data_IF_373893259332
#
_entry.id   IF_373893259332
#
_cell.length_a   1.000
_cell.length_b   1.000
_cell.length_c   1.000
_cell.angle_alpha   90.00
_cell.angle_beta   90.00
_cell.angle_gamma   90.00
#
_symmetry.space_group_name_H-M   'P 1'
#
loop_
_entity.id
_entity.type
_entity.pdbx_description
1 polymer ?
#
# COMPACT_ATOMS: atom_id res chain seq x y z
N UNK A 1 16.43 9.68 8.80
CA UNK A 1 17.16 8.24 8.73
C UNK A 1 16.98 6.88 9.58
N UNK A 2 16.48 7.81 10.78
CA UNK A 2 16.75 6.84 11.78
C UNK A 2 15.40 5.72 11.79
N UNK A 3 14.43 6.86 11.37
CA UNK A 3 12.36 6.25 11.54
C UNK A 3 12.74 5.43 10.23
N UNK A 4 13.49 5.67 8.80
CA UNK A 4 14.00 4.79 7.88
C UNK A 4 14.62 3.58 8.05
N UNK A 5 15.65 3.35 8.48
CA UNK A 5 16.24 2.36 9.03
C UNK A 5 15.24 1.42 10.12
N UNK A 6 14.57 1.76 11.59
CA UNK A 6 13.55 1.58 12.11
C UNK A 6 12.02 0.76 11.25
N UNK A 7 11.95 1.43 10.33
CA UNK A 7 11.09 0.64 9.46
C UNK A 7 11.42 -0.18 8.83
N UNK A 8 12.20 -0.36 8.17
CA UNK A 8 13.53 -1.30 7.09
C UNK A 8 13.76 -2.84 7.92
N UNK A 9 13.62 -2.42 9.15
CA UNK A 9 13.81 -3.63 10.21
C UNK A 9 12.94 -4.75 10.16
N UNK A 10 11.77 -3.86 10.42
CA UNK A 10 10.64 -4.50 10.33
C UNK A 10 9.98 -4.48 12.54
N UNK A 11 11.40 -4.31 13.11
CA UNK A 11 10.70 -4.01 14.33
C UNK A 11 9.98 -3.42 14.60
N UNK A 12 9.63 -2.23 14.02
CA UNK A 12 8.09 -1.72 14.76
C UNK A 12 6.94 -2.33 14.74
N UNK A 13 6.24 -2.06 15.89
CA UNK A 13 5.10 -2.49 16.22
C UNK A 13 4.40 -1.93 15.08
N UNK A 14 3.03 -2.60 14.44
CA UNK A 14 2.28 -2.15 13.35
C UNK A 14 1.42 -0.83 13.52
N UNK A 15 1.04 -0.59 14.44
CA UNK A 15 0.52 0.56 14.56
C UNK A 15 0.82 1.71 14.26
N UNK A 16 2.09 1.90 14.98
CA UNK A 16 3.11 3.12 15.33
C UNK A 16 4.25 2.96 13.86
N UNK A 17 4.36 1.91 13.02
CA UNK A 17 4.72 1.32 12.22
C UNK A 17 4.09 2.44 10.62
N UNK A 18 2.62 2.16 10.59
CA UNK A 18 1.79 2.81 9.83
C UNK A 18 1.77 4.37 10.29
N UNK A 19 1.73 4.67 11.33
CA UNK A 19 1.71 6.63 11.92
C UNK A 19 3.02 6.64 11.10
N UNK A 20 4.27 6.01 12.03
CA UNK A 20 5.38 6.42 11.04
C UNK A 20 5.31 6.69 9.46
N UNK A 21 5.12 5.42 9.18
CA UNK A 21 5.00 5.37 7.27
C UNK A 21 4.21 6.71 7.17
N UNK A 22 3.19 6.64 7.34
CA UNK A 22 2.35 8.24 6.68
C UNK A 22 3.17 9.21 6.65
N UNK A 23 3.81 10.03 8.07
CA UNK A 23 4.75 11.19 8.11
C UNK A 23 5.94 10.87 7.22
N UNK A 24 6.27 9.76 7.33
CA UNK A 24 8.11 9.46 6.17
C UNK A 24 7.52 9.75 5.09
N UNK A 25 6.13 9.27 4.26
CA UNK A 25 5.94 9.09 2.98
C UNK A 25 5.59 10.58 2.47
N UNK A 26 5.05 11.78 3.23
CA UNK A 26 4.54 12.63 3.09
C UNK A 26 5.53 13.32 1.79
N UNK A 27 6.50 13.84 2.57
CA UNK A 27 7.19 14.74 1.55
C UNK A 27 7.61 13.99 0.20
N UNK A 28 7.42 12.64 -0.05
CA UNK A 28 7.88 11.91 -1.32
C UNK A 28 6.80 12.17 -2.27
N UNK A 29 5.04 12.13 -1.37
CA UNK A 29 3.85 12.56 -1.78
C UNK A 29 3.62 13.52 -2.20
N UNK A 30 4.19 14.52 -1.29
CA UNK A 30 3.87 16.24 -1.70
C UNK A 30 4.92 16.37 -3.08
N UNK A 31 5.77 16.04 -3.43
CA UNK A 31 6.48 15.84 -4.62
C UNK A 31 6.21 15.34 -5.68
N UNK A 32 5.25 14.23 -5.90
CA UNK A 32 4.71 13.40 -6.76
C UNK A 32 3.75 14.00 -7.23
N UNK A 33 2.64 14.46 -6.27
CA UNK A 33 1.80 14.70 -6.39
C UNK A 33 1.69 16.62 -6.77
N UNK A 34 2.91 17.34 -6.66
CA UNK A 34 3.14 19.10 -6.71
C UNK A 34 2.36 19.32 -6.01
N UNK A 35 2.24 19.38 -4.69
CA UNK A 35 0.80 19.61 -3.66
C UNK A 35 1.21 19.58 -1.86
N UNK A 36 1.40 20.75 -1.83
CA UNK A 36 1.44 20.45 0.10
C UNK A 36 0.55 19.77 0.69
N UNK A 37 0.48 18.98 1.20
CA UNK A 37 -0.52 17.80 2.12
C UNK A 37 -0.16 17.98 3.83
N UNK A 38 -0.92 17.30 4.34
CA UNK A 38 -1.07 17.13 5.86
C UNK A 38 -1.58 15.23 5.58
N UNK A 39 -1.16 14.98 6.80
CA UNK A 39 -1.41 13.57 7.42
C UNK A 39 -2.94 14.07 8.10
N UNK A 40 -4.22 13.35 7.33
CA UNK A 40 -5.28 13.80 7.73
C UNK A 40 -5.99 13.03 8.63
N UNK A 41 -5.78 11.77 8.35
CA UNK A 41 -6.56 10.50 9.65
C UNK A 41 -8.13 10.26 9.34
N UNK A 42 -8.32 10.55 8.41
CA UNK A 42 -9.89 10.52 8.07
C UNK A 42 -10.66 9.70 7.45
N UNK A 43 -11.87 9.19 7.73
CA UNK A 43 -12.39 8.45 6.87
C UNK A 43 -11.99 8.27 5.42
N UNK A 44 -11.66 6.65 4.88
CA UNK A 44 -11.57 6.59 3.82
C UNK A 44 -9.88 7.09 3.16
N UNK A 45 -9.18 8.33 3.73
CA UNK A 45 -7.52 8.43 3.62
C UNK A 45 -6.70 8.73 4.30
N UNK A 46 -6.29 9.26 4.17
CA UNK A 46 -4.61 8.87 5.34
C UNK A 46 -4.04 10.55 5.22
N UNK A 47 -3.59 10.85 3.82
CA UNK A 47 -3.11 12.10 3.60
C UNK A 47 -4.32 12.80 2.63
N UNK A 48 -4.32 14.52 3.00
CA UNK A 48 -5.33 15.25 1.97
C UNK A 48 -4.34 16.31 1.32
N UNK A 49 -4.33 16.55 0.30
CA UNK A 49 -3.60 17.76 -0.68
C UNK A 49 -3.86 18.53 -0.71
N UNK A 50 -3.37 20.05 -0.81
CA UNK A 50 -4.14 21.31 -1.07
C UNK A 50 -4.81 21.45 -2.47
N UNK A 51 -4.54 20.42 -3.35
CA UNK A 51 -4.77 20.64 -4.75
C UNK A 51 -6.02 19.50 -4.58
N UNK A 52 -6.52 18.94 -3.54
CA UNK A 52 -7.70 18.31 -3.29
C UNK A 52 -7.38 16.84 -3.54
N UNK A 53 -6.16 16.47 -3.76
CA UNK A 53 -5.81 14.60 -3.67
C UNK A 53 -6.21 13.90 -2.26
N UNK A 54 -7.13 13.29 -2.13
CA UNK A 54 -7.30 12.23 -0.93
C UNK A 54 -6.28 10.89 -1.24
N UNK A 55 -5.82 10.50 -0.45
CA UNK A 55 -4.41 9.62 -0.84
C UNK A 55 -4.97 8.39 0.55
N UNK A 56 -5.25 7.16 0.01
CA UNK A 56 -5.22 5.88 1.12
C UNK A 56 -3.97 5.57 1.49
N UNK A 57 -2.95 5.29 2.38
CA UNK A 57 -1.55 5.01 2.66
C UNK A 57 -1.36 3.67 3.26
N UNK A 58 -1.37 2.87 2.72
CA UNK A 58 -0.83 1.48 3.46
C UNK A 58 0.91 0.70 3.64
N UNK A 59 1.33 0.69 4.76
CA UNK A 59 2.89 0.22 4.69
C UNK A 59 2.55 -1.52 4.81
N UNK A 60 3.59 -1.66 3.63
CA UNK A 60 3.19 -3.21 3.45
C UNK A 60 4.21 -3.99 4.76
N UNK A 61 3.50 -5.05 5.30
CA UNK A 61 4.33 -5.62 6.62
C UNK A 61 5.31 -6.63 6.05
N UNK A 62 6.24 -6.04 6.77
CA UNK A 62 7.57 -7.12 6.16
C UNK A 62 7.74 -8.30 6.91
N UNK A 63 7.99 -9.50 5.63
CA UNK A 63 7.77 -11.01 6.46
C UNK A 63 9.13 -11.35 5.99
N UNK A 64 9.54 -12.81 6.42
CA UNK A 64 10.77 -12.96 5.63
C UNK A 64 11.00 -13.32 4.14
N UNK A 65 9.65 -14.03 3.39
CA UNK A 65 9.80 -13.67 1.96
C UNK A 65 9.02 -13.02 1.11
N UNK A 66 8.29 -11.78 1.87
CA UNK A 66 7.43 -11.10 1.23
C UNK A 66 6.94 -9.57 1.99
N UNK A 67 6.16 -8.81 1.46
CA UNK A 67 5.83 -7.77 1.82
C UNK A 67 4.50 -7.85 1.65
N UNK A 68 3.62 -7.23 2.67
CA UNK A 68 2.09 -7.68 2.34
C UNK A 68 1.26 -6.58 3.25
N UNK A 69 0.24 -6.31 2.20
CA UNK A 69 -1.02 -4.94 2.89
C UNK A 69 -2.24 -6.25 2.71
N UNK A 70 -3.00 -6.69 3.70
CA UNK A 70 -3.92 -7.38 3.82
C UNK A 70 -5.39 -6.55 4.19
N UNK A 71 -6.58 -7.32 3.88
CA UNK A 71 -7.87 -6.79 4.05
C UNK A 71 -8.02 -5.15 3.54
N UNK A 72 -7.27 -4.90 2.30
CA UNK A 72 -8.02 -3.69 2.18
C UNK A 72 -9.28 -3.66 1.69
N UNK A 73 -10.38 -3.02 2.32
CA UNK A 73 -11.71 -2.93 1.83
C UNK A 73 -12.10 -2.11 0.55
N UNK A 74 -13.15 -3.08 0.10
CA UNK A 74 -14.03 -2.63 -1.39
C UNK A 74 -15.03 -1.45 -0.40
N UNK A 75 -15.02 -0.93 0.57
CA UNK A 75 -16.04 0.08 1.10
C UNK A 75 -14.71 1.69 1.04
N UNK A 76 -13.61 1.77 0.67
CA UNK A 76 -12.54 2.48 0.04
C UNK A 76 -12.79 2.88 -1.16
N UNK A 77 -13.67 2.11 -2.11
CA UNK A 77 -13.77 2.70 -3.21
C UNK A 77 -14.69 3.83 -2.97
N UNK A 78 -14.16 4.82 -3.84
CA UNK A 78 -15.02 6.62 -4.09
C UNK A 78 -14.67 7.08 -2.63
N UNK A 79 -13.65 6.92 -1.60
CA UNK A 79 -13.54 7.71 -0.75
C UNK A 79 -12.38 7.88 -0.62
N UNK A 80 -11.43 8.07 -1.90
CA UNK A 80 -10.05 8.30 -1.72
C UNK A 80 -9.48 8.44 -3.24
N UNK A 81 -8.83 9.62 -3.76
CA UNK A 81 -8.31 9.05 -5.13
C UNK A 81 -7.26 8.43 -5.72
N UNK A 82 -6.20 8.80 -4.71
CA UNK A 82 -5.25 7.50 -4.64
C UNK A 82 -4.76 6.35 -3.46
N UNK A 83 -4.25 5.13 -3.89
CA UNK A 83 -3.87 4.69 -2.70
C UNK A 83 -2.05 4.58 -3.10
N UNK A 84 -1.60 4.31 -1.57
CA UNK A 84 0.05 4.06 -1.83
C UNK A 84 0.36 3.25 -0.84
N UNK A 85 1.20 2.21 -1.54
CA UNK A 85 1.93 1.42 -0.73
C UNK A 85 3.35 1.29 -0.34
N UNK A 86 3.79 1.42 0.85
CA UNK A 86 5.30 1.65 1.20
C UNK A 86 5.35 -0.03 1.10
N UNK A 87 7.06 0.04 0.91
CA UNK A 87 7.53 -1.33 0.72
C UNK A 87 9.08 -0.76 1.13
N UNK A 88 9.44 -0.74 2.57
CA UNK A 88 10.36 -0.73 3.26
C UNK A 88 11.79 -0.87 2.61
N UNK A 89 11.65 -2.31 2.75
CA UNK A 89 12.91 -3.29 2.06
C UNK A 89 13.18 -2.39 0.30
N UNK A 90 12.20 -2.06 0.01
CA UNK A 90 12.44 -2.12 -1.39
C UNK A 90 12.88 -0.38 -1.80
N UNK A 91 12.65 0.17 -0.36
CA UNK A 91 12.89 1.69 -0.50
C UNK A 91 12.01 2.42 -1.81
N UNK A 92 10.51 2.08 -1.58
CA UNK A 92 9.60 2.83 -2.34
C UNK A 92 8.50 2.41 -2.46
N UNK A 93 7.67 3.83 -2.79
CA UNK A 93 6.22 3.65 -2.61
C UNK A 93 5.34 3.99 -4.16
N UNK A 94 4.49 2.68 -4.05
CA UNK A 94 3.74 2.37 -5.34
C UNK A 94 2.47 3.45 -4.79
N UNK A 95 2.38 4.33 -6.09
CA UNK A 95 1.10 5.03 -6.10
C UNK A 95 0.36 4.76 -7.21
N UNK A 96 -0.98 4.20 -7.02
CA UNK A 96 -2.10 3.84 -8.07
C UNK A 96 -3.15 4.76 -7.69
N UNK A 97 -4.06 5.14 -8.76
CA UNK A 97 -5.52 5.74 -8.86
C UNK A 97 -6.07 4.76 -7.90
N UNK A 98 -7.14 5.21 -7.34
CA UNK A 98 -8.27 4.50 -6.98
C UNK A 98 -8.97 3.71 -7.91
N UNK A 99 -9.53 4.53 -8.58
CA UNK A 99 -10.62 4.07 -9.38
C UNK A 99 -9.63 2.75 -10.53
N UNK A 100 -8.18 2.52 -10.86
CA UNK A 100 -7.55 1.64 -11.29
C UNK A 100 -7.09 0.78 -10.56
N UNK A 101 -7.39 0.65 -9.12
CA UNK A 101 -7.21 -0.25 -8.34
C UNK A 101 -7.84 -1.08 -8.24
N UNK A 102 -9.72 -0.27 -7.81
CA UNK A 102 -10.82 -1.21 -7.68
C UNK A 102 -11.38 -1.78 -8.87
N UNK A 103 -10.65 -1.11 -9.83
CA UNK A 103 -11.22 -1.87 -11.47
C UNK A 103 -10.23 -3.31 -11.51
N UNK A 104 -9.09 -3.27 -11.29
CA UNK A 104 -8.29 -4.41 -11.70
C UNK A 104 -7.93 -5.22 -10.90
N UNK A 105 -8.00 -4.98 -9.16
CA UNK A 105 -7.33 -5.89 -7.90
C UNK A 105 -8.41 -6.76 -7.94
N UNK A 106 -8.03 -7.99 -7.89
CA UNK A 106 -8.89 -9.04 -7.84
C UNK A 106 -9.53 -9.60 -5.81
N UNK A 107 -10.69 -9.53 -6.07
CA UNK A 107 -11.33 -10.24 -4.34
C UNK A 107 -10.70 -11.56 -4.22
N UNK A 108 -10.03 -11.15 -2.99
CA UNK A 108 -9.85 -12.83 -1.60
C UNK A 108 -10.97 -13.36 -1.44
N UNK A 109 -11.15 -14.28 -2.09
CA UNK A 109 -12.65 -15.39 -2.45
C UNK A 109 -12.73 -15.78 -0.54
N UNK A 110 -11.68 -16.32 -0.46
CA UNK A 110 -11.47 -17.53 0.88
C UNK A 110 -11.73 -16.37 2.48
N UNK A 111 -12.32 -15.08 2.35
CA UNK A 111 -12.73 -14.23 3.41
C UNK A 111 -13.93 -13.97 3.49
N UNK A 112 -14.82 -13.38 4.29
CA UNK A 112 -15.84 -12.97 4.56
C UNK A 112 -15.75 -11.04 4.52
N UNK A 113 -16.45 -10.71 3.65
CA UNK A 113 -15.99 -9.50 3.59
C UNK A 113 -15.61 -9.24 2.35
N UNK A 114 -15.47 -7.71 1.88
CA UNK A 114 -14.90 -7.73 0.06
C UNK A 114 -13.77 -7.12 0.51
N UNK A 115 -12.68 -7.58 0.07
CA UNK A 115 -11.55 -7.22 0.66
C UNK A 115 -10.62 -7.72 -0.23
N UNK A 116 -9.31 -7.45 -0.30
CA UNK A 116 -7.93 -7.23 -1.49
C UNK A 116 -6.61 -7.18 -0.66
N UNK A 117 -6.00 -8.04 -0.86
CA UNK A 117 -4.94 -8.46 -0.59
C UNK A 117 -3.55 -8.20 -1.58
N UNK A 118 -2.18 -7.35 -0.91
CA UNK A 118 -1.60 -7.08 -1.97
C UNK A 118 0.08 -8.02 -1.34
N UNK A 119 0.75 -8.80 -1.97
CA UNK A 119 2.06 -9.74 -1.60
C UNK A 119 3.01 -9.43 -2.81
N UNK A 120 3.84 -8.86 -1.82
CA UNK A 120 5.67 -8.91 -2.70
C UNK A 120 6.25 -9.94 -2.23
N UNK A 121 6.16 -10.59 -3.22
CA UNK A 121 7.05 -11.82 -2.83
C UNK A 121 8.28 -11.83 -3.32
N UNK A 122 9.44 -12.36 -2.21
CA UNK A 122 10.88 -11.86 -2.72
C UNK A 122 11.40 -12.71 -3.36
N UNK A 123 10.48 -13.38 -4.14
CA UNK A 123 10.80 -14.86 -5.31
C UNK A 123 9.34 -15.07 -5.36
N UNK A 124 9.05 -14.08 -6.77
CA UNK A 124 7.76 -14.51 -7.53
C UNK A 124 7.45 -15.57 -7.87
N UNK A 125 8.23 -16.77 -8.67
CA UNK A 125 8.21 -17.81 -8.52
C UNK A 125 7.41 -18.69 -7.38
N UNK A 126 7.55 -18.14 -6.48
CA UNK A 126 6.39 -18.89 -4.91
C UNK A 126 5.34 -18.53 -5.41
N UNK A 127 4.87 -17.68 -5.78
CA UNK A 127 3.66 -17.22 -6.13
C UNK A 127 2.61 -18.57 -6.51
N UNK A 128 1.41 -18.93 -6.15
CA UNK A 128 0.45 -19.70 -5.50
C UNK A 128 0.98 -20.51 -4.61
N UNK A 129 2.15 -21.61 -4.29
CA UNK A 129 2.58 -22.46 -3.72
C UNK A 129 2.10 -21.82 -2.05
N UNK A 130 1.28 -23.20 -1.15
CA UNK A 130 1.40 -22.62 -0.30
C UNK A 130 -0.16 -21.49 0.17
N UNK A 131 -0.32 -21.13 -1.04
CA UNK A 131 -1.69 -20.35 -1.21
C UNK A 131 -3.09 -20.55 -0.99
N UNK A 132 -3.86 -20.16 0.09
CA UNK A 132 -5.25 -20.80 0.20
C UNK A 132 -5.95 -20.79 -1.30
N UNK A 133 -6.79 -21.29 -1.44
CA UNK A 133 -7.93 -21.37 -2.50
C UNK A 133 -8.76 -19.76 -2.37
N UNK A 134 -8.45 -19.18 -3.82
CA UNK A 134 -9.20 -18.19 -3.96
C UNK A 134 -8.54 -16.65 -3.18
N UNK A 135 -7.00 -17.13 -3.04
CA UNK A 135 -6.34 -15.53 -2.69
C UNK A 135 -5.31 -15.52 -3.97
N UNK A 136 -5.60 -14.18 -4.45
CA UNK A 136 -5.32 -13.56 -5.40
C UNK A 136 -3.82 -12.45 -5.45
N UNK A 137 -3.45 -12.06 -3.89
CA UNK A 137 -2.01 -11.72 -3.61
C UNK A 137 -1.23 -10.88 -4.32
N UNK A 138 -0.99 -11.94 -4.97
CA UNK A 138 -0.24 -11.95 -6.00
C UNK A 138 -0.26 -11.36 -7.19
N UNK A 139 -1.48 -11.61 -7.68
CA UNK A 139 -1.97 -11.38 -8.87
C UNK A 139 -2.35 -9.76 -9.37
N UNK A 140 -2.78 -9.07 -7.56
CA UNK A 140 -2.80 -7.93 -7.31
C UNK A 140 -1.52 -6.85 -7.41
N UNK A 141 -0.01 -7.33 -6.77
CA UNK A 141 0.87 -7.49 -7.10
C UNK A 141 1.13 -6.97 -8.56
N UNK A 142 1.11 -7.93 -9.19
CA UNK A 142 1.81 -7.82 -10.55
C UNK A 142 0.74 -6.81 -11.29
N UNK A 143 -0.30 -6.50 -10.91
CA UNK A 143 -1.27 -5.53 -11.46
C UNK A 143 -0.81 -4.18 -10.99
N UNK A 144 -0.30 -3.86 -9.79
CA UNK A 144 0.34 -2.39 -8.98
C UNK A 144 1.87 -2.17 -9.63
N UNK A 145 2.66 -3.28 -10.00
CA UNK A 145 3.96 -3.19 -10.41
C UNK A 145 3.39 -2.92 -12.08
N UNK A 146 2.47 -3.45 -13.00
CA UNK A 146 2.29 -2.90 -14.17
C UNK A 146 1.75 -1.46 -14.23
N UNK A 147 1.27 -0.65 -13.10
CA UNK A 147 0.07 0.03 -13.08
C UNK A 147 0.37 1.48 -12.19
N UNK A 148 0.96 1.00 -11.06
CA UNK A 148 1.39 2.41 -10.24
C UNK A 148 3.05 2.66 -10.49
N UNK A 149 2.37 3.95 -10.38
CA UNK A 149 3.94 4.66 -10.20
C UNK A 149 4.46 4.29 -9.32
N UNK A 150 5.67 3.99 -9.30
CA UNK A 150 7.30 3.75 -8.57
C UNK A 150 8.04 4.97 -8.03
N UNK A 151 7.68 5.29 -6.93
CA UNK A 151 8.48 6.54 -6.50
C UNK A 151 9.43 6.19 -5.25
N UNK A 152 10.44 6.45 -5.89
CA UNK A 152 12.13 6.15 -4.64
C UNK A 152 11.80 6.64 -4.06
N UNK A 153 12.23 6.63 -2.34
CA UNK A 153 12.72 7.01 -1.48
C UNK A 153 13.92 7.75 -1.64
#
# INVERSE_FOLDING_TARGET
EMIRLFLKSGEALTVNAGIMSEQVVLPYLEDHFASKGIVANADGYDHLFENGIRNEHKKLAIRKTSAAAKNIGKNKEGKCDTISFHHAIANAIYVIKSDTFFDKAILNYDKTGNCYDVNFYSDMKLKGKGKRIGCNAWKNTEMLIKHADKVAL
#
